data_IF_159315801510
#
_entry.id   IF_159315801510
#
_cell.length_a   1.000
_cell.length_b   1.000
_cell.length_c   1.000
_cell.angle_alpha   90.00
_cell.angle_beta   90.00
_cell.angle_gamma   90.00
#
_symmetry.space_group_name_H-M   'P 1'
#
loop_
_entity.id
_entity.type
_entity.pdbx_description
1 polymer ?
#
# COMPACT_ATOMS: atom_id res chain seq x y z
N UNK A 1 36.17 8.85 16.79
CA UNK A 1 34.84 8.31 17.70
C UNK A 1 33.14 8.53 17.31
N UNK A 2 33.26 10.14 17.92
CA UNK A 2 31.93 10.86 18.43
C UNK A 2 31.57 11.13 16.95
N UNK A 3 31.98 11.89 15.77
CA UNK A 3 32.18 11.78 14.58
C UNK A 3 31.11 10.58 13.61
N UNK A 4 31.75 9.51 13.67
CA UNK A 4 31.41 8.32 13.47
C UNK A 4 29.97 7.56 13.92
N UNK A 5 29.65 7.75 15.24
CA UNK A 5 28.48 7.78 15.57
C UNK A 5 27.40 8.58 15.03
N UNK A 6 27.76 9.30 15.31
CA UNK A 6 26.92 10.76 14.81
C UNK A 6 26.50 10.15 13.24
N UNK A 7 27.14 9.94 12.28
CA UNK A 7 26.97 9.86 10.82
C UNK A 7 25.95 8.38 10.61
N UNK A 8 26.16 7.53 11.44
CA UNK A 8 25.53 6.19 11.66
C UNK A 8 24.20 6.53 12.31
N UNK A 9 24.15 7.48 13.56
CA UNK A 9 22.37 8.09 13.49
C UNK A 9 21.93 8.02 12.93
N UNK A 10 22.24 9.53 12.34
CA UNK A 10 22.22 10.40 10.82
C UNK A 10 21.65 9.61 9.81
N UNK A 11 22.32 8.10 9.42
CA UNK A 11 21.94 7.86 8.04
C UNK A 11 21.10 6.33 8.27
N UNK A 12 20.50 6.07 9.55
CA UNK A 12 19.42 5.27 10.14
C UNK A 12 18.39 5.91 10.40
N UNK A 13 18.21 7.39 10.82
CA UNK A 13 16.90 7.84 10.56
C UNK A 13 16.44 8.54 9.27
N UNK A 14 17.87 8.94 8.10
CA UNK A 14 17.01 9.17 6.78
C UNK A 14 16.66 7.90 6.73
N UNK A 15 17.12 6.12 6.65
CA UNK A 15 16.59 5.56 5.90
C UNK A 15 15.29 4.71 6.46
N UNK A 16 15.01 5.38 8.16
CA UNK A 16 13.88 5.16 8.38
C UNK A 16 12.69 5.75 7.76
N UNK A 17 13.20 7.33 7.80
CA UNK A 17 12.05 8.03 7.06
C UNK A 17 11.83 7.76 5.33
N UNK A 18 12.81 7.60 4.14
CA UNK A 18 12.37 7.00 3.11
C UNK A 18 11.58 6.02 3.09
N UNK A 19 11.49 5.07 3.94
CA UNK A 19 11.18 3.69 3.86
C UNK A 19 9.70 3.85 4.69
N UNK A 20 9.23 4.96 5.76
CA UNK A 20 8.17 5.44 5.84
C UNK A 20 7.09 5.97 4.72
N UNK A 21 8.21 6.92 4.12
CA UNK A 21 7.11 7.99 2.70
C UNK A 21 6.89 6.25 1.95
N UNK A 22 7.72 5.55 1.31
CA UNK A 22 7.47 5.19 0.38
C UNK A 22 6.66 4.03 0.83
N UNK A 23 6.28 3.34 1.93
CA UNK A 23 4.98 2.88 2.50
C UNK A 23 3.71 4.21 2.48
N UNK A 24 3.50 4.60 3.26
CA UNK A 24 2.39 5.66 2.98
C UNK A 24 2.40 6.18 1.30
N UNK A 25 3.18 6.22 0.34
CA UNK A 25 2.84 6.27 -0.80
C UNK A 25 1.86 5.25 -1.38
N UNK A 26 2.64 3.75 -0.91
CA UNK A 26 1.80 2.66 -1.68
C UNK A 26 0.67 2.52 -1.23
N UNK A 27 0.24 2.87 0.43
CA UNK A 27 -0.88 2.63 1.04
C UNK A 27 -1.68 3.76 0.39
N UNK A 28 -1.54 4.38 -0.37
CA UNK A 28 -2.55 5.70 -0.69
C UNK A 28 -2.96 5.16 -2.05
N UNK A 29 -1.91 4.95 -2.39
CA UNK A 29 -2.14 3.99 -3.73
C UNK A 29 -3.24 2.90 -4.01
N UNK A 30 -3.14 2.31 -2.95
CA UNK A 30 -3.71 0.68 -2.82
C UNK A 30 -5.08 1.22 -2.52
N UNK A 31 -5.67 2.82 -1.29
CA UNK A 31 -6.68 2.98 -0.99
C UNK A 31 -7.13 3.41 -2.64
N UNK A 32 -6.97 3.95 -3.23
CA UNK A 32 -6.95 4.47 -4.67
C UNK A 32 -7.97 3.74 -5.26
N UNK A 33 -6.88 2.87 -5.68
CA UNK A 33 -6.94 0.84 -6.44
C UNK A 33 -8.14 0.57 -5.61
N UNK A 34 -8.57 0.44 -4.61
CA UNK A 34 -9.76 -0.16 -3.79
C UNK A 34 -11.25 0.35 -3.91
N UNK A 35 -10.87 2.01 -3.85
CA UNK A 35 -11.61 2.46 -4.12
C UNK A 35 -12.81 2.67 -5.48
N UNK A 36 -11.43 2.89 -6.37
CA UNK A 36 -11.98 2.60 -7.96
C UNK A 36 -12.93 1.41 -7.83
N UNK A 37 -12.60 -0.12 -7.38
CA UNK A 37 -12.80 -1.05 -7.84
C UNK A 37 -14.75 -1.45 -7.66
N UNK A 38 -14.13 -0.61 -5.85
CA UNK A 38 -15.76 -0.38 -5.65
C UNK A 38 -17.01 0.38 -6.38
N UNK A 39 -16.15 1.38 -6.64
CA UNK A 39 -17.05 2.23 -7.59
C UNK A 39 -17.55 1.26 -8.71
N UNK A 40 -16.63 0.97 -9.70
CA UNK A 40 -16.66 0.28 -10.93
C UNK A 40 -17.70 -0.59 -10.61
N UNK A 41 -17.62 -1.59 -9.56
CA UNK A 41 -19.14 -2.59 -8.99
C UNK A 41 -20.30 -1.79 -8.74
N UNK A 42 -19.72 -0.39 -7.75
CA UNK A 42 -21.56 0.35 -8.06
C UNK A 42 -22.43 0.27 -9.12
N UNK A 43 -21.49 1.00 -10.19
CA UNK A 43 -21.69 1.15 -11.59
C UNK A 43 -21.82 0.11 -12.37
N UNK A 44 -21.43 -0.90 -12.04
CA UNK A 44 -21.69 -2.10 -13.10
C UNK A 44 -23.13 -2.83 -12.51
N UNK A 45 -23.85 -2.63 -11.56
CA UNK A 45 -25.13 -3.12 -10.80
C UNK A 45 -24.86 -4.49 -11.17
N UNK A 46 -23.85 -5.16 -10.80
CA UNK A 46 -23.94 -6.70 -11.45
C UNK A 46 -24.23 -7.37 -10.25
N UNK A 47 -24.92 -8.16 -10.20
CA UNK A 47 -25.62 -9.36 -8.98
C UNK A 47 -24.60 -10.19 -9.09
N UNK A 48 -23.44 -10.32 -8.02
CA UNK A 48 -23.25 -11.84 -7.54
C UNK A 48 -21.25 -11.19 -8.55
N UNK A 49 -20.97 -10.04 -9.13
CA UNK A 49 -19.57 -9.54 -9.47
C UNK A 49 -18.58 -9.79 -7.79
N UNK A 50 -19.54 -9.50 -6.80
CA UNK A 50 -18.68 -8.95 -5.83
C UNK A 50 -17.67 -10.00 -5.25
N UNK A 51 -17.16 -11.20 -6.13
CA UNK A 51 -16.37 -12.42 -5.98
C UNK A 51 -15.07 -11.74 -6.87
N UNK A 52 -15.47 -11.48 -7.98
CA UNK A 52 -14.18 -10.61 -9.25
C UNK A 52 -14.07 -9.86 -9.22
N UNK A 53 -14.45 -9.07 -7.29
CA UNK A 53 -13.73 -8.25 -7.54
C UNK A 53 -12.58 -7.88 -5.96
N UNK A 54 -12.51 -8.96 -5.59
CA UNK A 54 -11.95 -9.26 -4.66
C UNK A 54 -10.49 -10.58 -4.73
N UNK A 55 -10.93 -11.22 -5.80
CA UNK A 55 -9.85 -12.18 -5.97
C UNK A 55 -8.72 -11.43 -6.82
N UNK A 56 -8.58 -10.37 -7.96
CA UNK A 56 -7.43 -10.15 -8.69
C UNK A 56 -7.01 -9.04 -7.99
N UNK A 57 -7.74 -8.84 -6.85
CA UNK A 57 -6.83 -7.57 -6.34
C UNK A 57 -5.68 -7.58 -5.43
N UNK A 58 -6.18 -9.14 -4.86
CA UNK A 58 -4.86 -9.46 -3.44
C UNK A 58 -3.61 -9.93 -4.15
N UNK A 59 -4.33 -10.63 -5.83
CA UNK A 59 -2.24 -11.27 -6.12
C UNK A 59 -1.80 -9.73 -6.92
N UNK A 60 -2.33 -8.68 -7.16
CA UNK A 60 -1.59 -7.72 -7.67
C UNK A 60 -1.12 -6.49 -6.78
N UNK A 61 -1.89 -6.94 -5.67
CA UNK A 61 -1.68 -5.60 -4.24
C UNK A 61 -0.17 -6.60 -3.87
N UNK A 62 -0.28 -7.85 -3.36
CA UNK A 62 0.66 -8.50 -2.98
C UNK A 62 2.33 -8.28 -3.66
N UNK A 63 2.21 -8.01 -4.84
CA UNK A 63 3.47 -7.43 -5.45
C UNK A 63 3.48 -6.28 -5.81
N UNK A 64 2.88 -5.13 -5.09
CA UNK A 64 3.26 -3.69 -5.28
C UNK A 64 3.43 -2.70 -3.97
N UNK A 65 3.62 -3.91 -2.84
CA UNK A 65 4.57 -3.36 -1.85
C UNK A 65 4.05 -3.86 -0.58
N UNK A 66 4.42 -3.68 0.77
CA UNK A 66 3.66 -3.67 2.32
C UNK A 66 2.84 -2.73 2.53
N UNK A 67 2.99 -1.74 1.80
CA UNK A 67 1.76 -0.67 1.81
C UNK A 67 0.19 -1.14 1.66
N UNK A 68 0.68 -0.99 0.32
CA UNK A 68 -0.51 -2.07 -0.60
C UNK A 68 -1.24 -3.25 0.35
N UNK A 69 -0.49 -4.17 0.02
CA UNK A 69 -0.92 -5.24 1.53
C UNK A 69 -1.40 -4.79 2.44
N UNK A 70 -1.28 -3.96 3.41
CA UNK A 70 -2.02 -3.51 4.55
C UNK A 70 -3.17 -3.22 4.40
N UNK A 71 -3.39 -2.11 3.24
CA UNK A 71 -4.70 -1.87 2.92
C UNK A 71 -5.64 -2.69 2.49
N UNK A 72 -5.17 -3.76 1.32
CA UNK A 72 -5.62 -4.42 1.40
C UNK A 72 -6.29 -5.63 2.67
N UNK A 73 -5.54 -5.66 3.72
CA UNK A 73 -6.12 -6.22 4.71
C UNK A 73 -7.39 -5.57 5.37
N UNK A 74 -6.86 -4.66 5.56
CA UNK A 74 -7.94 -3.46 6.29
C UNK A 74 -9.00 -2.91 5.78
N UNK A 75 -9.54 -2.72 4.12
CA UNK A 75 -10.94 -2.51 3.44
C UNK A 75 -11.11 -3.63 3.33
#
# INVERSE_FOLDING_TARGET
>A
MKLFTGLILCSLVLGGHSLFLSFLGEAYEGAKDMWRAYSDLREANYKGADKYFHAPGNYDAAQRGPGVVWVAKVI
#
